data_IF_461826043633
#
_entry.id   IF_461826043633
#
_cell.length_a   1.000
_cell.length_b   1.000
_cell.length_c   1.000
_cell.angle_alpha   90.00
_cell.angle_beta   90.00
_cell.angle_gamma   90.00
#
_symmetry.space_group_name_H-M   'P 1'
#
loop_
_entity.id
_entity.type
_entity.pdbx_description
1 polymer ?
#
# COMPACT_ATOMS: atom_id res chain seq x y z
N UNK A 1 -42.92 16.72 -10.82
CA UNK A 1 -41.63 16.70 -10.19
C UNK A 1 -40.95 15.19 -9.91
N UNK A 2 -40.11 14.58 -11.01
CA UNK A 2 -39.61 13.63 -10.43
C UNK A 2 -38.71 13.94 -9.15
N UNK A 3 -38.82 13.09 -8.34
CA UNK A 3 -37.99 13.26 -7.60
C UNK A 3 -36.78 12.13 -7.98
N UNK A 4 -35.47 12.39 -8.61
CA UNK A 4 -34.41 11.99 -8.81
C UNK A 4 -34.06 11.57 -6.87
N UNK A 5 -34.12 10.06 -7.17
CA UNK A 5 -33.85 9.21 -6.44
C UNK A 5 -32.02 9.31 -6.75
N UNK A 6 -31.68 10.23 -5.49
CA UNK A 6 -29.93 9.72 -5.61
C UNK A 6 -29.83 8.00 -5.34
N UNK A 7 -29.02 7.76 -6.35
CA UNK A 7 -28.93 6.02 -6.28
C UNK A 7 -27.61 6.24 -4.81
N UNK A 8 -27.96 5.85 -3.76
CA UNK A 8 -27.19 6.04 -2.64
C UNK A 8 -26.18 4.83 -3.02
N UNK A 9 -25.12 5.31 -3.16
CA UNK A 9 -23.71 4.31 -3.41
C UNK A 9 -23.82 4.09 -2.02
N UNK A 10 -24.11 2.48 -1.93
CA UNK A 10 -24.02 1.58 -1.24
C UNK A 10 -22.76 0.69 -0.68
N UNK A 11 -22.16 1.11 0.48
CA UNK A 11 -21.01 0.15 0.23
C UNK A 11 -20.51 -0.90 1.27
N UNK A 12 -20.77 -2.21 0.63
CA UNK A 12 -20.83 -3.25 1.68
C UNK A 12 -19.24 -3.78 1.66
N UNK A 13 -18.85 -4.46 2.76
CA UNK A 13 -17.44 -5.50 3.09
C UNK A 13 -16.90 -5.34 1.57
N UNK A 14 -17.30 -6.40 1.17
CA UNK A 14 -16.83 -6.91 -0.12
C UNK A 14 -16.52 -5.68 -0.90
N UNK A 15 -17.36 -4.43 -1.28
CA UNK A 15 -16.81 -3.95 -1.97
C UNK A 15 -16.02 -2.91 -1.84
N UNK A 16 -15.92 -2.77 0.00
CA UNK A 16 -14.80 -1.83 -0.07
C UNK A 16 -13.83 -2.84 -0.20
N UNK A 17 -13.42 -3.79 -0.16
CA UNK A 17 -12.42 -4.50 -0.02
C UNK A 17 -11.83 -4.48 -1.15
N UNK A 18 -12.44 -4.50 -2.58
CA UNK A 18 -12.16 -4.52 -4.09
C UNK A 18 -11.34 -2.49 -4.27
N UNK A 19 -12.15 -1.53 -3.57
CA UNK A 19 -11.74 -0.78 -4.02
C UNK A 19 -10.40 -0.80 -3.03
N UNK A 20 -10.12 -1.20 -2.27
CA UNK A 20 -9.04 -0.98 -0.94
C UNK A 20 -8.21 -1.39 -1.77
N UNK A 21 -8.19 -2.91 -2.52
CA UNK A 21 -6.99 -3.65 -3.03
C UNK A 21 -6.74 -3.06 -4.26
N UNK A 22 -7.90 -2.70 -5.42
CA UNK A 22 -7.75 -1.95 -6.51
C UNK A 22 -6.66 -0.87 -6.56
N UNK A 23 -7.11 -0.14 -5.16
CA UNK A 23 -6.46 1.37 -4.91
C UNK A 23 -4.93 1.01 -4.75
N UNK A 24 -4.79 -0.13 -4.35
CA UNK A 24 -3.62 -1.04 -4.03
C UNK A 24 -2.68 -0.87 -4.89
N UNK A 25 -3.26 -1.77 -5.68
CA UNK A 25 -2.64 -1.87 -6.42
C UNK A 25 -2.04 -1.29 -7.85
N UNK A 26 -2.96 -0.25 -7.81
CA UNK A 26 -2.74 1.15 -8.64
C UNK A 26 -1.41 2.00 -8.03
N UNK A 27 -1.41 1.74 -6.64
CA UNK A 27 -0.43 2.99 -5.85
C UNK A 27 1.18 2.04 -6.01
N UNK A 28 1.08 0.62 -6.02
CA UNK A 28 2.18 0.24 -6.12
C UNK A 28 2.67 0.27 -7.67
N UNK A 29 1.86 -0.12 -8.43
CA UNK A 29 2.33 0.18 -9.71
C UNK A 29 2.94 1.77 -10.02
N UNK A 30 2.24 2.65 -9.73
CA UNK A 30 2.92 4.02 -9.46
C UNK A 30 4.02 4.28 -9.11
N UNK A 31 4.33 3.51 -7.94
CA UNK A 31 5.45 3.94 -7.12
C UNK A 31 6.61 2.89 -7.92
N UNK A 32 6.52 1.86 -8.38
CA UNK A 32 7.38 1.45 -9.25
C UNK A 32 7.75 1.79 -10.54
N UNK A 33 6.73 2.45 -10.84
CA UNK A 33 6.83 3.32 -12.54
C UNK A 33 7.60 4.82 -12.06
N UNK A 34 7.62 5.47 -10.76
CA UNK A 34 7.86 6.62 -10.88
C UNK A 34 9.19 6.73 -9.93
N UNK A 35 9.27 5.27 -9.54
CA UNK A 35 10.84 5.57 -8.63
C UNK A 35 11.65 4.79 -9.85
N UNK A 36 11.11 4.48 -11.27
CA UNK A 36 12.13 3.69 -11.81
C UNK A 36 12.63 2.71 -11.24
N UNK A 37 11.99 1.22 -10.15
CA UNK A 37 12.48 0.37 -9.98
C UNK A 37 12.14 -0.60 -11.42
N UNK A 38 11.61 0.06 -12.21
CA UNK A 38 11.66 -1.04 -13.39
C UNK A 38 11.33 0.32 -14.45
N UNK A 39 11.99 0.17 -16.20
CA UNK A 39 11.44 0.37 -17.05
C UNK A 39 10.38 0.82 -16.88
N UNK A 40 10.36 2.36 -17.58
CA UNK A 40 9.02 2.86 -18.27
C UNK A 40 8.25 2.40 -19.00
N UNK A 41 9.13 1.09 -19.81
CA UNK A 41 8.34 1.10 -20.83
C UNK A 41 7.56 -0.29 -20.91
N UNK A 42 8.19 -0.97 -19.14
CA UNK A 42 6.93 -2.28 -18.94
C UNK A 42 5.70 -1.77 -18.57
N UNK A 43 5.28 -0.58 -18.37
CA UNK A 43 4.04 0.19 -18.01
C UNK A 43 3.25 0.84 -19.30
N UNK A 44 2.21 0.35 -18.98
CA UNK A 44 0.91 0.89 -20.22
C UNK A 44 0.38 2.36 -19.30
N UNK A 45 -0.13 3.10 -20.28
CA UNK A 45 -1.08 4.28 -19.59
C UNK A 45 -2.39 3.60 -19.75
N UNK A 46 -2.98 3.79 -18.52
CA UNK A 46 -4.88 3.00 -18.41
C UNK A 46 -5.52 4.47 -17.42
N UNK A 47 -6.65 4.66 -18.27
CA UNK A 47 -7.63 5.80 -17.19
C UNK A 47 -7.91 5.16 -16.13
N UNK A 48 -7.98 5.99 -14.72
CA UNK A 48 -8.69 5.43 -13.43
C UNK A 48 -8.53 6.19 -12.81
N UNK A 49 -10.04 6.62 -12.20
CA UNK A 49 -10.42 7.73 -11.05
C UNK A 49 -9.95 9.10 -11.79
N UNK A 50 -10.40 9.08 -13.02
CA UNK A 50 -10.09 10.14 -13.58
C UNK A 50 -8.60 11.21 -14.32
N UNK A 51 -7.94 10.26 -13.52
CA UNK A 51 -6.04 9.81 -13.79
C UNK A 51 -5.57 8.93 -15.01
N UNK A 52 -4.25 9.46 -15.32
CA UNK A 52 -3.70 8.76 -16.07
C UNK A 52 -2.60 7.66 -14.96
N UNK A 53 -2.90 6.65 -14.87
CA UNK A 53 -1.90 5.37 -14.29
C UNK A 53 -0.85 4.94 -15.04
N UNK A 54 0.54 4.44 -14.76
CA UNK A 54 0.59 3.28 -14.83
C UNK A 54 -0.14 1.82 -14.57
N UNK A 55 0.55 0.80 -15.14
CA UNK A 55 0.29 -0.50 -15.09
C UNK A 55 1.02 -1.74 -15.85
N UNK A 56 1.68 -2.17 -14.77
CA UNK A 56 2.62 -3.64 -15.57
C UNK A 56 1.70 -3.78 -16.77
N UNK A 57 2.74 -4.50 -18.02
CA UNK A 57 2.35 -5.38 -18.54
C UNK A 57 3.02 -7.01 -18.85
N UNK A 58 3.92 -7.02 -18.17
CA UNK A 58 4.71 -8.05 -17.92
C UNK A 58 4.21 -9.25 -16.54
N UNK A 59 5.52 -9.84 -16.94
CA UNK A 59 5.09 -11.13 -15.19
C UNK A 59 5.00 -10.80 -13.97
N UNK A 60 5.29 -9.19 -13.98
CA UNK A 60 5.14 -8.58 -12.44
C UNK A 60 3.56 -8.34 -12.53
N UNK A 61 2.73 -8.60 -13.24
CA UNK A 61 1.71 -8.39 -13.48
C UNK A 61 0.88 -9.09 -12.55
N UNK A 62 1.06 -10.41 -13.03
CA UNK A 62 0.86 -11.73 -12.04
C UNK A 62 1.28 -11.75 -10.63
N UNK A 63 2.22 -10.60 -10.23
CA UNK A 63 2.63 -10.66 -9.07
C UNK A 63 2.30 -9.73 -8.48
N UNK A 64 1.70 -8.35 -8.84
CA UNK A 64 1.15 -7.54 -7.83
C UNK A 64 -0.11 -8.08 -7.70
N UNK A 65 -0.53 -8.33 -8.95
CA UNK A 65 -2.29 -9.38 -9.03
C UNK A 65 -2.58 -10.03 -8.12
N UNK A 66 -1.03 -11.12 -7.99
CA UNK A 66 -1.66 -12.31 -6.82
C UNK A 66 -1.88 -11.61 -5.65
N UNK A 67 -0.86 -10.67 -5.30
CA UNK A 67 -0.70 -10.40 -3.96
C UNK A 67 -2.54 -9.34 -3.54
N UNK A 68 -2.74 -8.63 -4.94
CA UNK A 68 -3.79 -7.65 -4.73
C UNK A 68 -5.12 -9.00 -4.42
N UNK A 69 -5.06 -9.80 -5.29
CA UNK A 69 -6.57 -10.65 -4.97
C UNK A 69 -5.95 -11.14 -3.29
N UNK A 70 -5.26 -11.93 -2.66
CA UNK A 70 -5.43 -12.25 -1.28
C UNK A 70 -5.60 -11.20 -0.35
N UNK A 71 -4.73 -9.73 -0.92
CA UNK A 71 -5.45 -8.75 -0.08
C UNK A 71 -6.70 -8.40 -0.24
N UNK A 72 -7.70 -8.77 -1.24
CA UNK A 72 -8.97 -8.68 -1.45
C UNK A 72 -9.50 -9.54 -0.47
N UNK A 73 -8.95 -10.97 -0.33
CA UNK A 73 -9.72 -11.65 0.51
C UNK A 73 -9.67 -11.57 2.16
N UNK A 74 -8.88 -11.08 2.25
CA UNK A 74 -7.86 -10.57 3.95
C UNK A 74 -9.19 -9.52 4.40
N UNK A 75 -9.35 -8.52 3.37
CA UNK A 75 -9.67 -7.53 3.56
C UNK A 75 -11.22 -8.26 3.75
N UNK A 76 -11.81 -8.88 2.78
CA UNK A 76 -13.14 -9.54 2.91
C UNK A 76 -13.29 -10.30 4.66
N UNK A 77 -12.34 -10.59 4.71
CA UNK A 77 -12.65 -11.46 6.11
C UNK A 77 -12.43 -10.21 7.39
N UNK A 78 -12.54 -9.16 7.29
CA UNK A 78 -12.09 -7.68 8.13
C UNK A 78 -10.16 -8.37 8.77
N UNK A 79 -9.87 -9.15 8.30
CA UNK A 79 -8.44 -9.43 9.14
C UNK A 79 -7.01 -9.34 8.58
N UNK A 80 -7.16 -8.44 7.33
CA UNK A 80 -6.00 -7.09 6.55
C UNK A 80 -5.52 -5.96 7.76
N UNK A 81 -4.49 -5.59 8.40
CA UNK A 81 -4.68 -4.67 9.15
C UNK A 81 -3.36 -3.46 8.18
N UNK A 82 -2.85 -4.33 7.55
CA UNK A 82 -1.37 -3.51 6.68
C UNK A 82 -1.42 -4.14 5.25
N UNK A 83 -1.03 -3.14 4.48
CA UNK A 83 -0.15 -3.22 3.30
C UNK A 83 1.01 -2.71 3.12
N UNK A 84 2.28 -3.35 3.21
CA UNK A 84 3.28 -2.32 3.15
C UNK A 84 4.36 -2.94 1.77
N UNK A 85 4.99 -2.01 0.70
CA UNK A 85 5.62 -2.22 -0.15
C UNK A 85 6.73 -1.82 0.38
N UNK A 86 8.39 -2.56 0.48
CA UNK A 86 9.46 -1.85 0.48
C UNK A 86 10.42 -1.99 -0.81
N UNK A 87 11.27 -1.18 -1.21
CA UNK A 87 12.10 -0.81 -1.99
C UNK A 87 13.30 -0.84 -1.09
N UNK A 88 14.16 -1.92 -1.98
CA UNK A 88 15.45 -2.28 -1.21
C UNK A 88 16.43 -2.37 -2.15
N UNK A 89 17.74 -2.24 -1.98
CA UNK A 89 19.07 -2.54 -2.50
C UNK A 89 19.02 -3.78 -3.16
N UNK A 90 19.42 -4.14 -4.23
CA UNK A 90 19.39 -5.72 -4.85
C UNK A 90 21.14 -6.25 -4.42
N UNK A 91 21.92 -5.16 -4.29
CA UNK A 91 23.38 -5.92 -3.60
C UNK A 91 23.00 -6.40 -2.18
N UNK A 92 22.73 -5.24 -1.68
CA UNK A 92 22.65 -5.55 0.17
C UNK A 92 21.67 -5.97 1.40
N UNK A 93 20.40 -5.99 0.11
CA UNK A 93 18.69 -6.24 0.35
C UNK A 93 18.76 -5.55 1.52
N UNK A 94 19.45 -4.16 1.56
CA UNK A 94 19.42 -2.57 2.72
C UNK A 94 18.35 -2.06 2.44
N UNK A 95 16.92 -2.12 2.86
CA UNK A 95 15.50 -1.48 2.99
C UNK A 95 15.84 0.17 2.74
N UNK A 96 15.80 0.39 1.52
CA UNK A 96 15.80 2.53 0.90
C UNK A 96 14.44 3.09 1.47
N UNK A 97 13.71 2.14 0.77
CA UNK A 97 12.33 2.54 1.23
C UNK A 97 11.07 1.82 1.61
N UNK A 98 9.93 2.25 2.47
CA UNK A 98 9.17 1.92 3.05
C UNK A 98 8.01 2.33 3.22
N UNK A 99 7.12 1.75 2.33
CA UNK A 99 5.40 2.50 2.08
C UNK A 99 4.53 1.75 2.76
N UNK A 100 3.57 2.29 3.84
CA UNK A 100 3.03 1.61 4.58
C UNK A 100 1.59 2.02 4.07
N UNK A 101 0.77 0.91 4.18
CA UNK A 101 -0.44 1.50 3.97
C UNK A 101 -1.55 0.80 4.39
N UNK A 102 -1.86 1.33 6.41
CA UNK A 102 -2.48 0.85 7.20
C UNK A 102 -3.70 0.90 6.89
N UNK A 103 -4.41 -0.13 7.73
CA UNK A 103 -5.93 -0.22 7.16
C UNK A 103 -6.28 -0.05 8.39
N UNK A 104 -7.29 0.36 9.24
CA UNK A 104 -8.19 0.84 10.19
C UNK A 104 -9.80 -0.07 9.08
N UNK A 105 -9.72 -1.20 9.68
CA UNK A 105 -11.15 -2.19 9.12
C UNK A 105 -12.52 -1.50 10.94
N UNK A 106 -13.81 -1.29 10.14
CA UNK A 106 -14.75 -0.41 11.05
C UNK A 106 -15.07 -2.27 11.35
N UNK A 107 -15.16 -2.45 13.10
CA UNK A 107 -15.82 -3.73 13.31
C UNK A 107 -17.20 -3.88 13.38
N UNK A 108 -18.05 -2.92 13.39
CA UNK A 108 -19.25 -2.84 13.13
C UNK A 108 -19.43 -3.61 12.04
N UNK A 109 -18.83 -3.28 10.67
CA UNK A 109 -19.07 -3.47 9.39
C UNK A 109 -18.91 -5.37 9.28
N UNK A 110 -17.57 -5.83 10.06
CA UNK A 110 -17.28 -7.19 10.02
C UNK A 110 -18.40 -8.01 10.61
N UNK A 111 -18.90 -7.39 12.30
CA UNK A 111 -19.16 -8.19 12.86
C UNK A 111 -21.09 -7.94 12.35
N UNK A 112 -21.60 -7.15 12.11
CA UNK A 112 -22.80 -7.24 11.53
C UNK A 112 -23.04 -7.23 10.44
N UNK A 113 -22.21 -6.88 9.43
CA UNK A 113 -22.64 -6.66 8.43
C UNK A 113 -23.26 -5.55 7.87
N UNK A 114 -23.16 -4.90 8.49
CA UNK A 114 -23.67 -3.31 8.29
C UNK A 114 -22.80 -2.72 7.12
N UNK A 115 -24.35 -2.43 6.48
CA UNK A 115 -24.12 -1.44 5.19
C UNK A 115 -23.85 -0.27 5.58
N UNK A 116 -22.89 0.99 4.87
CA UNK A 116 -22.44 1.68 5.07
C UNK A 116 -22.65 2.53 3.85
N UNK A 117 -22.90 4.05 3.91
CA UNK A 117 -23.42 4.20 2.95
C UNK A 117 -22.16 5.47 2.15
N UNK A 118 -21.17 5.88 1.47
CA UNK A 118 -20.82 7.14 0.53
C UNK A 118 -20.61 7.01 -0.78
N UNK A 119 -20.40 7.97 -1.06
CA UNK A 119 -20.56 8.31 -2.81
C UNK A 119 -19.39 7.69 -2.97
N UNK A 120 -19.43 7.12 -4.29
CA UNK A 120 -18.38 6.54 -5.22
C UNK A 120 -17.24 7.71 -5.61
N UNK A 121 -17.86 8.66 -5.72
CA UNK A 121 -17.86 9.84 -6.74
C UNK A 121 -16.57 10.67 -5.60
N UNK A 122 -16.84 10.44 -3.98
CA UNK A 122 -16.14 10.90 -2.59
C UNK A 122 -14.76 10.12 -2.85
N UNK A 123 -15.04 8.82 -2.82
CA UNK A 123 -13.83 8.06 -2.42
C UNK A 123 -13.24 8.36 -3.74
N UNK A 124 -13.51 8.28 -4.88
CA UNK A 124 -12.28 8.48 -6.29
C UNK A 124 -11.54 9.77 -5.81
N UNK A 125 -12.66 10.84 -5.68
CA UNK A 125 -11.84 12.14 -5.03
C UNK A 125 -10.54 12.19 -3.99
N UNK A 126 -11.34 11.05 -3.01
CA UNK A 126 -9.85 11.35 -1.77
C UNK A 126 -9.15 9.92 -2.58
N UNK A 127 -8.96 9.12 -3.33
CA UNK A 127 -7.83 7.38 -3.79
C UNK A 127 -7.06 8.80 -4.87
N UNK A 128 -7.84 9.80 -5.50
CA UNK A 128 -6.80 11.03 -6.58
C UNK A 128 -5.93 11.97 -5.90
N UNK A 129 -6.26 12.11 -4.66
CA UNK A 129 -5.40 12.94 -3.74
C UNK A 129 -4.27 12.42 -3.55
N UNK A 130 -4.52 10.81 -2.94
CA UNK A 130 -3.29 10.10 -2.80
C UNK A 130 -2.54 10.14 -4.13
N UNK A 131 -2.84 9.35 -5.15
CA UNK A 131 -1.98 9.48 -6.14
C UNK A 131 -1.32 10.56 -6.70
N UNK A 132 -2.03 11.97 -6.39
CA UNK A 132 -1.27 13.34 -6.75
C UNK A 132 -0.07 13.19 -5.61
N UNK A 133 -0.43 12.80 -4.22
CA UNK A 133 0.85 13.31 -3.66
C UNK A 133 1.61 12.44 -3.89
N UNK A 134 1.48 10.76 -3.89
CA UNK A 134 2.65 10.10 -4.21
C UNK A 134 3.11 10.54 -5.50
N UNK A 135 2.76 11.00 -6.76
CA UNK A 135 3.07 11.65 -7.77
C UNK A 135 4.56 12.65 -6.99
N UNK A 136 4.20 13.42 -6.23
CA UNK A 136 4.79 14.77 -5.58
C UNK A 136 5.36 14.57 -4.88
N UNK A 137 5.82 13.66 -3.75
CA UNK A 137 6.56 13.63 -2.97
C UNK A 137 7.81 12.97 -3.36
N UNK A 138 8.11 11.98 -4.77
CA UNK A 138 8.85 11.43 -5.04
C UNK A 138 10.07 13.06 -5.29
N UNK A 139 10.05 14.00 -5.26
CA UNK A 139 11.03 15.10 -5.11
C UNK A 139 11.75 15.27 -3.92
N UNK A 140 10.82 14.91 -2.58
CA UNK A 140 11.16 14.71 -1.69
C UNK A 140 12.21 13.46 -1.22
N UNK A 141 12.19 12.49 -2.23
CA UNK A 141 12.75 10.69 -1.44
C UNK A 141 13.89 11.13 -2.33
N UNK A 142 15.30 10.32 -1.65
CA UNK A 142 16.21 9.97 -2.26
C UNK A 142 16.62 9.24 -3.43
N UNK A 143 17.13 9.43 -4.23
CA UNK A 143 18.05 9.13 -5.35
C UNK A 143 17.97 7.59 -5.02
N UNK A 144 17.94 6.55 -6.16
CA UNK A 144 17.89 4.86 -6.12
C UNK A 144 19.32 5.24 -7.07
N UNK A 145 20.16 4.97 -6.28
CA UNK A 145 21.98 4.91 -7.17
C UNK A 145 22.06 3.87 -7.42
N UNK A 146 21.05 2.50 -7.30
CA UNK A 146 21.93 1.41 -7.57
C UNK A 146 20.55 0.47 -8.04
N UNK A 147 20.50 -0.46 -8.87
CA UNK A 147 19.98 -1.65 -8.84
C UNK A 147 18.93 -1.80 -7.44
N UNK A 148 17.65 -1.62 -7.78
CA UNK A 148 16.56 -2.00 -6.41
C UNK A 148 15.66 -3.27 -7.02
N UNK A 149 15.29 -3.67 -6.17
CA UNK A 149 14.39 -4.51 -5.94
C UNK A 149 13.20 -4.16 -5.03
N UNK A 150 11.89 -4.81 -5.20
CA UNK A 150 10.95 -4.62 -4.23
C UNK A 150 10.19 -6.24 -3.71
N UNK A 151 9.86 -5.98 -2.41
CA UNK A 151 8.67 -6.68 -1.90
C UNK A 151 7.46 -6.35 -1.53
N UNK A 152 6.96 -7.36 -0.87
CA UNK A 152 5.32 -6.77 -0.45
C UNK A 152 5.12 -7.70 1.15
N UNK A 153 4.41 -6.61 1.97
CA UNK A 153 4.33 -7.56 3.24
C UNK A 153 2.63 -7.07 3.41
N UNK A 154 1.67 -8.23 4.25
CA UNK A 154 0.64 -8.04 5.02
C UNK A 154 0.53 -8.21 6.32
N UNK A 155 0.28 -6.88 7.13
CA UNK A 155 0.23 -7.36 8.29
C UNK A 155 -1.30 -8.13 8.37
N UNK A 156 -1.52 -9.09 9.08
CA UNK A 156 -2.78 -9.31 8.92
C UNK A 156 -2.97 -9.96 10.83
N UNK A 157 -4.44 -10.23 11.42
CA UNK A 157 -4.38 -11.06 12.47
C UNK A 157 -3.48 -12.35 12.27
N UNK A 158 -3.31 -13.01 13.84
CA UNK A 158 -2.71 -13.98 13.77
C UNK A 158 -3.10 -15.15 13.56
N UNK A 159 -3.95 -15.43 13.53
CA UNK A 159 -5.09 -16.39 13.28
C UNK A 159 -5.81 -16.90 11.66
N UNK A 160 -4.54 -15.88 10.41
CA UNK A 160 -4.94 -16.20 9.06
C UNK A 160 -3.97 -16.98 8.85
N UNK A 161 -5.01 -18.00 7.46
CA UNK A 161 -4.00 -18.80 6.69
C UNK A 161 -3.16 -17.81 5.60
N UNK A 162 -2.08 -18.21 5.69
CA UNK A 162 -1.41 -17.46 4.65
C UNK A 162 -1.16 -18.25 3.69
N UNK A 163 -1.12 -18.08 2.18
CA UNK A 163 -0.75 -18.99 0.93
C UNK A 163 0.79 -19.71 1.00
N UNK A 164 1.23 -20.40 0.60
CA UNK A 164 2.58 -20.71 0.26
C UNK A 164 3.58 -19.85 -0.20
N UNK A 165 2.71 -18.79 -1.16
CA UNK A 165 3.96 -17.80 -1.94
C UNK A 165 3.72 -16.47 -0.63
N UNK A 166 3.71 -16.87 0.44
CA UNK A 166 3.58 -15.38 1.81
C UNK A 166 4.34 -16.13 2.17
N UNK A 167 5.65 -15.79 2.75
CA UNK A 167 6.05 -16.74 4.22
C UNK A 167 5.99 -15.57 5.37
N UNK A 168 6.76 -15.94 6.85
CA UNK A 168 6.47 -15.14 7.56
C UNK A 168 7.98 -14.60 7.43
N UNK A 169 7.78 -12.64 8.00
CA UNK A 169 8.30 -11.78 7.62
C UNK A 169 8.94 -11.16 8.89
N UNK A 170 10.08 -10.43 9.12
CA UNK A 170 10.34 -9.47 9.88
C UNK A 170 9.61 -7.98 9.25
N UNK A 171 9.84 -7.29 10.36
CA UNK A 171 9.30 -5.96 9.61
C UNK A 171 9.66 -4.96 8.70
N UNK A 172 11.07 -5.45 8.10
CA UNK A 172 11.45 -4.86 7.06
C UNK A 172 11.88 -3.16 7.61
N UNK A 173 12.00 -2.62 8.88
CA UNK A 173 11.77 -1.05 9.32
C UNK A 173 13.10 -0.16 8.76
N UNK A 174 13.40 0.94 8.55
CA UNK A 174 14.49 1.66 8.17
C UNK A 174 14.38 2.56 9.46
N UNK A 175 16.15 2.20 9.30
CA UNK A 175 16.94 2.36 10.64
C UNK A 175 17.50 4.52 10.47
N UNK A 176 16.84 5.11 11.73
CA UNK A 176 16.83 6.85 11.13
C UNK A 176 16.04 7.45 9.99
N UNK A 177 15.09 6.94 10.02
CA UNK A 177 13.78 7.37 8.80
C UNK A 177 13.39 8.96 9.27
N UNK A 178 13.76 9.38 8.02
CA UNK A 178 12.60 10.18 7.87
C UNK A 178 10.79 9.79 7.24
N UNK A 179 10.12 10.47 7.51
CA UNK A 179 8.51 10.19 7.20
C UNK A 179 7.45 10.98 6.79
N UNK A 180 7.20 10.54 5.26
CA UNK A 180 6.14 11.36 5.08
C UNK A 180 4.50 10.71 4.81
N UNK A 181 4.06 11.45 5.51
CA UNK A 181 2.48 11.16 5.67
C UNK A 181 1.56 11.83 4.42
N UNK A 182 0.91 10.90 3.89
CA UNK A 182 0.53 11.12 2.86
C UNK A 182 -1.54 11.09 2.96
N UNK A 183 -2.28 11.47 2.19
CA UNK A 183 -3.70 11.47 2.40
C UNK A 183 -3.89 10.06 2.93
N UNK A 184 -5.17 10.25 3.60
CA UNK A 184 -5.86 9.07 4.21
C UNK A 184 -7.53 9.13 3.14
N UNK A 185 -7.57 8.05 2.63
CA UNK A 185 -9.40 7.79 2.15
C UNK A 185 -9.93 6.53 2.88
N UNK A 186 -11.37 7.02 3.33
CA UNK A 186 -12.09 6.04 3.79
C UNK A 186 -13.52 5.43 3.30
N UNK A 187 -13.36 4.72 3.07
CA UNK A 187 -14.71 3.73 2.50
C UNK A 187 -16.11 3.33 3.19
N UNK A 188 -15.78 4.26 4.37
CA UNK A 188 -17.26 3.93 5.64
C UNK A 188 -16.86 2.43 6.09
N UNK A 189 -16.09 1.28 5.36
CA UNK A 189 -15.88 0.52 6.02
C UNK A 189 -14.37 -0.02 6.24
N UNK A 190 -13.49 0.30 5.76
CA UNK A 190 -12.11 0.84 5.84
C UNK A 190 -11.64 2.22 5.42
N UNK A 191 -10.37 2.60 6.36
CA UNK A 191 -9.80 3.57 6.44
C UNK A 191 -8.20 3.49 5.73
N UNK A 192 -7.63 4.20 5.08
CA UNK A 192 -6.22 3.54 4.81
C UNK A 192 -5.76 5.04 4.55
N UNK A 193 -4.76 4.82 5.30
CA UNK A 193 -3.68 5.56 5.91
C UNK A 193 -2.77 5.55 5.31
N UNK A 194 -1.54 6.28 4.27
CA UNK A 194 -0.84 6.26 3.24
C UNK A 194 0.90 6.76 4.37
N UNK A 195 2.10 6.29 4.39
CA UNK A 195 2.70 6.70 4.69
C UNK A 195 3.96 6.40 4.27
N UNK A 196 5.15 7.20 3.88
CA UNK A 196 6.32 6.13 2.93
C UNK A 196 7.34 6.92 4.52
N UNK A 197 8.30 5.89 4.53
CA UNK A 197 9.48 5.97 5.33
C UNK A 197 10.80 6.08 4.37
N UNK A 198 11.73 6.45 4.65
CA UNK A 198 12.92 6.41 3.88
C UNK A 198 13.85 7.32 5.05
N UNK A 199 15.52 6.71 4.32
CA UNK A 199 16.71 6.66 4.64
C UNK A 199 17.07 7.95 4.94
N UNK A 200 17.26 8.99 5.98
CA UNK A 200 17.71 10.52 5.96
C UNK A 200 18.73 10.24 5.70
N UNK A 201 19.23 11.36 4.95
CA UNK A 201 20.60 11.83 4.32
C UNK A 201 21.09 12.21 5.27
N UNK A 202 22.49 12.02 5.60
CA UNK A 202 23.39 12.37 6.55
C UNK A 202 23.67 13.84 6.75
N UNK A 203 23.37 14.64 6.18
CA UNK A 203 23.38 15.69 5.95
C UNK A 203 22.25 16.70 6.04
N UNK A 204 21.32 16.17 7.05
CA UNK A 204 20.28 16.74 7.27
C UNK A 204 20.12 16.97 9.05
N UNK A 205 20.89 17.67 9.79
CA UNK A 205 21.21 17.44 10.69
C UNK A 205 20.02 17.78 12.28
N UNK A 206 18.95 17.87 11.69
CA UNK A 206 17.85 17.76 12.22
C UNK A 206 18.00 16.67 13.27
N UNK A 207 18.21 16.45 14.14
CA UNK A 207 17.81 14.79 14.80
C UNK A 207 16.24 15.35 15.64
N UNK A 208 14.99 14.79 15.15
CA UNK A 208 13.81 14.96 15.66
C UNK A 208 13.47 14.20 16.31
N UNK A 209 13.47 13.99 17.90
CA UNK A 209 12.46 13.07 18.74
C UNK A 209 11.34 12.82 18.44
N UNK A 210 10.68 13.06 17.79
CA UNK A 210 9.68 12.89 17.53
C UNK A 210 9.64 11.61 16.55
N UNK A 211 10.75 11.25 15.19
CA UNK A 211 11.29 9.78 14.10
C UNK A 211 11.06 8.84 15.29
N UNK A 212 12.07 8.93 16.51
CA UNK A 212 12.25 7.55 17.29
C UNK A 212 11.41 7.73 17.67
N UNK A 213 10.18 8.19 18.12
CA UNK A 213 8.96 8.25 18.66
C UNK A 213 7.91 7.53 17.94
N UNK A 214 7.83 7.83 16.57
CA UNK A 214 6.91 7.42 15.72
C UNK A 214 7.40 5.92 15.30
N UNK A 215 8.52 5.38 15.43
CA UNK A 215 8.98 4.42 14.80
C UNK A 215 8.87 3.22 15.92
N UNK A 216 9.37 3.68 17.28
CA UNK A 216 9.03 2.47 18.78
C UNK A 216 7.46 2.51 18.38
N UNK A 217 6.61 3.18 18.44
CA UNK A 217 5.06 3.15 18.03
C UNK A 217 4.66 2.52 16.97
N UNK A 218 5.38 2.30 15.94
CA UNK A 218 5.02 1.64 14.87
C UNK A 218 5.50 0.06 15.32
N UNK A 219 7.14 -0.44 15.74
CA UNK A 219 7.09 -1.30 16.48
C UNK A 219 6.33 -2.05 17.07
N UNK A 220 6.43 -1.27 18.02
CA UNK A 220 4.92 -1.79 18.77
C UNK A 220 3.48 -2.38 18.85
N UNK A 221 2.83 -1.62 17.58
CA UNK A 221 1.34 -1.81 17.04
C UNK A 221 1.65 -3.20 16.19
N UNK A 222 2.75 -2.90 15.06
CA UNK A 222 3.30 -4.17 14.26
C UNK A 222 3.72 -5.28 15.16
N UNK A 223 4.23 -5.14 16.35
CA UNK A 223 4.85 -6.86 17.30
C UNK A 223 3.56 -7.30 17.57
N UNK A 224 2.23 -7.12 17.60
CA UNK A 224 1.17 -8.15 17.40
C UNK A 224 0.33 -8.66 16.51
N UNK A 225 0.84 -8.45 15.20
CA UNK A 225 0.29 -9.16 14.30
C UNK A 225 1.25 -10.15 13.52
N UNK A 226 0.28 -10.94 12.87
CA UNK A 226 0.88 -11.62 11.61
C UNK A 226 1.64 -10.77 10.71
N UNK A 227 3.02 -11.45 10.34
CA UNK A 227 3.58 -10.61 8.93
C UNK A 227 3.90 -11.66 8.38
N UNK A 228 3.28 -11.59 6.85
CA UNK A 228 4.04 -11.73 5.79
C UNK A 228 4.44 -11.75 4.67
N UNK A 229 5.40 -11.72 4.24
CA UNK A 229 5.97 -10.87 2.79
C UNK A 229 5.92 -12.21 1.63
N UNK A 230 5.35 -11.45 0.72
CA UNK A 230 5.92 -11.93 -0.96
C UNK A 230 6.70 -11.83 -1.35
N UNK A 231 7.71 -12.76 -1.66
CA UNK A 231 8.77 -11.83 -2.24
C UNK A 231 8.92 -11.53 -4.14
N UNK A 232 9.04 -10.84 -4.10
CA UNK A 232 9.16 -10.43 -6.20
C UNK A 232 10.14 -11.07 -6.91
N UNK A 233 11.24 -11.07 -5.83
CA UNK A 233 12.01 -11.53 -7.21
C UNK A 233 12.18 -13.38 -6.98
N UNK A 234 11.22 -13.96 -6.59
CA UNK A 234 11.89 -15.77 -6.87
C UNK A 234 11.33 -16.10 -8.48
N UNK A 235 10.27 -14.93 -9.05
CA UNK A 235 10.22 -14.99 -10.52
C UNK A 235 11.37 -14.18 -11.28
N UNK A 236 12.02 -13.90 -11.00
CA UNK A 236 13.10 -13.27 -11.27
C UNK A 236 14.04 -13.78 -12.15
N UNK A 237 14.65 -14.74 -11.29
CA UNK A 237 15.59 -15.68 -11.78
C UNK A 237 15.87 -16.48 -12.76
N UNK A 238 14.65 -16.50 -13.56
CA UNK A 238 14.50 -17.19 -15.22
C UNK A 238 14.47 -16.44 -15.96
N UNK A 239 15.44 -15.29 -15.99
CA UNK A 239 15.73 -14.34 -17.33
C UNK A 239 17.30 -13.69 -16.53
#
# INVERSE_FOLDING_TARGET
MASRTASKDIIALRGSAAIVSEFFGYAANSILYNRAVYPGESFAKVKKYGLTMPLTQDEWVNFITSATSKNSEWLGAGKLQGIVMVIMSKATSEVIERWNFNIDTYPEVVEKGSIKEKSDKKIMREIRAIKRQIDSCITDLPCLDEPCVFDMLAYTDTDVDAPDTWIESDTKLIHNTQMVKLHSFDTKVHKVDTVVSYKKNEDDTSSSSSSVIREARIELLEAELGRFVMLANESAEEI
#
